data_IF_000556912624
#
_entry.id   IF_000556912624
#
_cell.length_a   1.000
_cell.length_b   1.000
_cell.length_c   1.000
_cell.angle_alpha   90.00
_cell.angle_beta   90.00
_cell.angle_gamma   90.00
#
_symmetry.space_group_name_H-M   'P 1'
#
loop_
_entity.id
_entity.type
_entity.pdbx_description
1 polymer ?
#
# COMPACT_ATOMS: atom_id res chain seq x y z
N UNK A 1 3.79 19.30 -4.36
CA UNK A 1 4.90 18.39 -3.53
C UNK A 1 5.65 18.23 -4.91
N UNK A 2 6.92 18.19 -5.08
CA UNK A 2 8.08 18.06 -5.86
C UNK A 2 9.27 16.83 -5.24
N UNK A 3 8.83 16.10 -6.13
CA UNK A 3 10.06 14.66 -5.82
C UNK A 3 10.52 14.64 -6.76
N UNK A 4 11.58 15.51 -7.69
CA UNK A 4 12.83 15.68 -8.98
C UNK A 4 13.65 14.71 -7.76
N UNK A 5 14.20 13.92 -8.75
CA UNK A 5 15.18 13.17 -8.10
C UNK A 5 15.32 12.42 -7.02
N UNK A 6 13.93 12.38 -6.76
CA UNK A 6 13.62 10.90 -5.55
C UNK A 6 13.31 9.67 -5.95
N UNK A 7 13.94 8.74 -5.18
CA UNK A 7 13.95 7.56 -5.62
C UNK A 7 12.69 6.82 -4.74
N UNK A 8 11.67 6.37 -5.48
CA UNK A 8 10.44 5.61 -4.57
C UNK A 8 10.36 4.14 -5.14
N UNK A 9 9.97 3.36 -4.09
CA UNK A 9 10.12 2.05 -4.22
C UNK A 9 8.30 1.51 -3.88
N UNK A 10 7.52 0.93 -4.93
CA UNK A 10 6.17 0.68 -4.92
C UNK A 10 5.97 -0.76 -4.43
N UNK A 11 5.32 -1.31 -3.74
CA UNK A 11 4.68 -3.09 -3.82
C UNK A 11 3.75 -2.99 -4.06
N UNK A 12 3.02 -3.54 -5.24
CA UNK A 12 1.65 -3.87 -5.73
C UNK A 12 1.49 -2.59 -6.44
N UNK A 13 2.66 -1.85 -7.29
CA UNK A 13 2.23 -0.82 -8.17
C UNK A 13 1.60 -1.05 -9.32
N UNK A 14 1.22 -2.32 -9.93
CA UNK A 14 0.96 -2.45 -11.33
C UNK A 14 -0.71 -2.28 -11.41
N UNK A 15 -1.61 -2.14 -10.43
CA UNK A 15 -2.88 -1.76 -10.52
C UNK A 15 -3.27 -1.06 -9.72
N UNK A 16 -4.50 -0.94 -9.30
CA UNK A 16 -5.12 -0.03 -8.40
C UNK A 16 -4.81 1.45 -7.60
N UNK A 17 -4.48 1.69 -6.50
CA UNK A 17 -3.69 1.89 -5.40
C UNK A 17 -2.42 2.59 -5.73
N UNK A 18 -1.81 1.33 -6.21
CA UNK A 18 -0.61 1.29 -6.16
C UNK A 18 -0.13 1.94 -7.41
N UNK A 19 -0.54 2.02 -8.56
CA UNK A 19 -0.78 2.48 -10.21
C UNK A 19 -0.75 3.64 -9.57
N UNK A 20 -1.67 4.19 -9.37
CA UNK A 20 -2.28 5.56 -8.92
C UNK A 20 -1.10 6.38 -8.23
N UNK A 21 -0.48 5.51 -7.70
CA UNK A 21 0.59 6.20 -6.63
C UNK A 21 1.70 6.42 -7.31
N UNK A 22 2.28 5.35 -8.09
CA UNK A 22 3.12 5.38 -8.84
C UNK A 22 3.04 6.55 -10.45
N UNK A 23 1.96 6.79 -10.39
CA UNK A 23 1.86 7.66 -11.78
C UNK A 23 1.88 9.04 -10.94
N UNK A 24 1.22 9.32 -9.52
CA UNK A 24 1.48 10.77 -9.25
C UNK A 24 3.17 10.81 -8.61
N UNK A 25 3.33 9.92 -8.72
CA UNK A 25 5.15 10.10 -8.23
C UNK A 25 5.86 10.74 -9.02
N UNK A 26 5.85 10.02 -10.23
CA UNK A 26 6.57 9.94 -11.77
C UNK A 26 5.72 11.58 -12.41
N UNK A 27 4.78 11.79 -12.01
CA UNK A 27 3.88 13.00 -12.43
C UNK A 27 4.63 14.42 -11.83
N UNK A 28 5.30 13.94 -10.09
CA UNK A 28 6.01 14.76 -9.04
C UNK A 28 7.44 14.73 -9.61
N UNK A 29 8.12 13.94 -10.36
CA UNK A 29 9.50 13.81 -11.27
C UNK A 29 10.33 13.10 -10.44
N UNK A 30 9.55 12.09 -9.69
CA UNK A 30 10.50 10.65 -8.75
C UNK A 30 10.51 9.58 -10.24
N UNK A 31 12.24 9.12 -9.55
CA UNK A 31 12.20 7.72 -10.20
C UNK A 31 11.29 6.41 -9.60
N UNK A 32 10.82 5.85 -10.25
CA UNK A 32 9.70 5.11 -9.45
C UNK A 32 9.87 3.75 -9.59
N UNK A 33 10.34 2.18 -8.67
CA UNK A 33 10.53 1.22 -8.97
C UNK A 33 8.64 0.25 -8.35
N UNK A 34 7.80 0.11 -9.72
CA UNK A 34 6.96 -0.72 -8.91
C UNK A 34 6.99 -2.09 -8.81
N UNK A 35 6.65 -3.05 -8.17
CA UNK A 35 6.46 -4.57 -8.57
C UNK A 35 5.41 -5.26 -8.74
N UNK A 36 4.85 -6.21 -8.92
CA UNK A 36 3.92 -6.93 -9.16
C UNK A 36 3.88 -8.03 -9.38
N UNK A 37 3.51 -8.96 -9.54
CA UNK A 37 3.36 -10.67 -9.18
C UNK A 37 3.32 -10.85 -10.89
N UNK A 38 2.31 -10.23 -11.75
CA UNK A 38 1.91 -10.42 -12.96
C UNK A 38 3.00 -9.51 -14.08
N UNK A 39 3.93 -10.59 -15.21
CA UNK A 39 4.70 -9.67 -15.86
C UNK A 39 3.62 -8.88 -16.62
N UNK A 40 2.48 -9.27 -17.79
CA UNK A 40 1.33 -8.81 -18.17
C UNK A 40 1.02 -7.40 -17.62
N UNK A 41 0.22 -7.38 -16.22
CA UNK A 41 -0.03 -6.21 -15.75
C UNK A 41 1.28 -4.93 -15.60
N UNK A 42 2.33 -5.73 -15.33
CA UNK A 42 3.64 -4.71 -15.26
C UNK A 42 4.17 -4.19 -16.28
N UNK A 43 3.53 -4.51 -17.53
CA UNK A 43 3.79 -4.05 -18.92
C UNK A 43 2.81 -3.12 -19.34
N UNK A 44 1.50 -3.60 -18.73
CA UNK A 44 0.37 -2.62 -19.26
C UNK A 44 0.73 -1.13 -18.60
N UNK A 45 0.52 -1.52 -17.06
CA UNK A 45 1.07 -0.41 -16.16
C UNK A 45 2.25 0.17 -16.89
N UNK A 46 3.16 -0.12 -17.17
CA UNK A 46 4.72 0.72 -17.80
C UNK A 46 4.03 1.13 -19.48
N UNK A 47 3.24 1.29 -19.82
CA UNK A 47 2.66 1.44 -21.17
C UNK A 47 1.62 2.49 -20.69
N UNK A 48 1.41 2.66 -19.96
CA UNK A 48 0.14 3.71 -19.15
C UNK A 48 0.73 4.55 -19.00
N UNK A 49 1.85 4.38 -17.84
CA UNK A 49 2.60 5.74 -17.25
C UNK A 49 3.46 6.49 -18.43
N UNK A 50 3.89 5.24 -19.10
CA UNK A 50 5.22 5.96 -20.14
C UNK A 50 6.37 6.71 -19.66
N UNK A 51 6.73 6.36 -19.03
CA UNK A 51 7.90 7.45 -18.51
C UNK A 51 9.70 6.43 -18.58
N UNK A 52 10.44 6.94 -18.57
CA UNK A 52 11.75 6.74 -18.57
C UNK A 52 12.02 6.37 -16.87
N UNK A 53 11.44 6.87 -16.28
CA UNK A 53 11.25 6.99 -15.14
C UNK A 53 10.83 5.84 -14.17
N UNK A 54 10.35 5.31 -14.92
CA UNK A 54 9.79 4.14 -14.39
C UNK A 54 10.64 2.48 -14.32
N UNK A 55 10.64 1.82 -13.70
CA UNK A 55 10.71 0.30 -13.65
C UNK A 55 9.80 -0.47 -13.30
N UNK A 56 10.19 -1.59 -13.87
CA UNK A 56 9.06 -2.46 -13.32
C UNK A 56 9.67 -3.67 -12.89
N UNK A 57 9.83 -4.62 -11.76
CA UNK A 57 9.91 -5.75 -11.17
C UNK A 57 9.13 -6.58 -11.03
N UNK A 58 9.17 -7.34 -11.65
CA UNK A 58 8.40 -9.11 -11.39
C UNK A 58 8.55 -9.24 -9.62
N UNK A 59 8.13 -9.64 -8.88
CA UNK A 59 8.38 -10.22 -7.68
C UNK A 59 7.11 -10.22 -6.73
N UNK A 60 6.79 -11.16 -6.47
CA UNK A 60 6.17 -11.57 -5.52
C UNK A 60 5.99 -11.45 -4.01
N UNK A 61 5.77 -10.66 -3.31
CA UNK A 61 6.06 -10.24 -2.02
C UNK A 61 5.89 -11.23 -0.75
N UNK A 62 4.82 -11.96 -0.83
CA UNK A 62 4.75 -13.48 -0.06
C UNK A 62 5.54 -14.15 -0.40
N UNK A 63 6.99 -14.15 -1.14
CA UNK A 63 8.28 -14.79 -1.52
C UNK A 63 9.24 -13.99 -1.15
N UNK A 64 10.10 -14.89 0.01
CA UNK A 64 10.96 -14.20 0.14
C UNK A 64 12.33 -14.17 -1.01
N UNK A 65 11.95 -15.06 -1.31
CA UNK A 65 13.39 -15.01 -2.68
C UNK A 65 13.07 -13.93 -3.74
N UNK A 66 12.23 -13.55 -3.83
CA UNK A 66 11.40 -12.53 -5.09
C UNK A 66 11.77 -10.94 -4.03
N UNK A 67 11.43 -10.79 -3.11
CA UNK A 67 11.90 -9.55 -2.10
C UNK A 67 13.44 -9.33 -2.42
N UNK A 68 14.66 -10.67 -2.58
CA UNK A 68 15.75 -10.24 -3.02
C UNK A 68 16.18 -10.15 -4.35
N UNK A 69 14.91 -10.13 -5.54
CA UNK A 69 14.66 -9.47 -6.30
C UNK A 69 15.08 -7.97 -6.91
N UNK A 70 13.45 -8.06 -6.20
CA UNK A 70 13.67 -6.34 -5.52
C UNK A 70 14.64 -5.27 -4.93
N UNK A 71 15.21 -6.15 -3.83
CA UNK A 71 16.12 -5.62 -3.61
C UNK A 71 17.31 -5.44 -4.38
N UNK A 72 17.87 -6.14 -4.75
CA UNK A 72 19.04 -5.95 -6.27
C UNK A 72 18.67 -5.38 -7.17
N UNK A 73 17.43 -5.29 -7.36
CA UNK A 73 16.89 -4.10 -8.90
C UNK A 73 17.24 -2.91 -8.11
N UNK A 74 16.93 -2.51 -6.76
CA UNK A 74 17.03 -0.97 -6.12
C UNK A 74 18.77 -0.74 -6.23
N UNK A 75 19.21 -1.87 -5.69
CA UNK A 75 20.21 -1.79 -5.48
C UNK A 75 21.63 -1.46 -6.59
N UNK A 76 21.45 -2.23 -7.51
CA UNK A 76 22.19 -2.31 -8.80
C UNK A 76 22.28 -1.29 -9.60
N UNK A 77 21.35 0.02 -9.48
CA UNK A 77 21.02 1.06 -10.22
C UNK A 77 22.33 2.24 -8.73
N UNK A 78 22.69 1.37 -7.65
CA UNK A 78 23.22 2.69 -6.92
C UNK A 78 22.93 3.55 -5.99
N UNK A 79 21.13 3.54 -6.40
CA UNK A 79 20.44 4.29 -5.99
C UNK A 79 19.82 4.15 -4.33
N UNK A 80 19.91 5.01 -3.74
CA UNK A 80 19.15 5.07 -2.31
C UNK A 80 17.56 5.19 -2.43
N UNK A 81 16.54 4.99 -1.40
CA UNK A 81 15.61 4.94 -1.54
C UNK A 81 14.51 5.78 -0.56
N UNK A 82 14.49 7.33 -0.78
CA UNK A 82 13.72 8.16 -0.37
C UNK A 82 12.07 8.04 0.73
N UNK A 83 11.52 6.94 -0.28
CA UNK A 83 10.22 6.42 0.42
C UNK A 83 9.95 5.43 -0.24
N UNK A 84 9.19 4.54 0.28
CA UNK A 84 8.92 3.18 0.68
C UNK A 84 7.44 3.27 1.06
N UNK A 85 6.57 2.27 0.08
CA UNK A 85 5.05 2.58 -0.14
C UNK A 85 5.02 0.65 -0.59
N UNK A 86 5.05 0.67 1.00
CA UNK A 86 4.24 -1.02 0.98
C UNK A 86 2.75 -1.07 0.78
N UNK A 87 2.66 -1.76 -0.67
CA UNK A 87 1.17 -1.51 -0.04
C UNK A 87 0.78 -2.96 -1.19
N UNK A 88 1.31 -3.72 -1.60
CA UNK A 88 0.94 -4.93 -2.43
C UNK A 88 -0.30 -5.98 -0.95
N UNK A 89 -1.62 -6.15 -1.28
CA UNK A 89 -2.14 -6.60 -0.66
C UNK A 89 -3.34 -7.47 -1.93
N UNK A 90 -3.90 -8.35 -0.40
CA UNK A 90 -4.74 -9.63 -1.22
C UNK A 90 -6.12 -9.25 -0.18
N UNK A 91 -7.17 -9.53 -0.02
CA UNK A 91 -8.39 -9.61 0.50
C UNK A 91 -9.17 -10.92 -0.17
N UNK A 92 -9.59 -11.88 0.80
CA UNK A 92 -10.73 -12.88 0.71
C UNK A 92 -11.76 -12.60 1.77
N UNK A 93 -12.61 -12.74 1.48
CA UNK A 93 -14.30 -12.51 2.50
C UNK A 93 -14.39 -14.18 2.31
N UNK A 94 -14.43 -14.75 3.48
CA UNK A 94 -15.42 -15.63 3.87
C UNK A 94 -15.51 -15.46 5.40
N UNK A 95 -16.90 -16.11 5.60
CA UNK A 95 -17.23 -16.20 7.28
C UNK A 95 -16.21 -17.63 7.70
N UNK A 96 -16.22 -17.25 9.32
CA UNK A 96 -14.64 -17.75 9.96
C UNK A 96 -14.87 -19.56 10.05
N UNK A 97 -16.09 -19.67 10.24
CA UNK A 97 -16.86 -21.45 10.17
C UNK A 97 -16.39 -21.73 8.74
N UNK A 98 -15.85 -21.36 7.30
CA UNK A 98 -15.68 -21.65 5.89
C UNK A 98 -14.45 -21.46 5.78
N UNK A 99 -13.71 -20.30 6.38
CA UNK A 99 -12.35 -19.89 5.95
C UNK A 99 -11.39 -21.62 6.24
N UNK A 100 -10.71 -21.23 4.64
CA UNK A 100 -9.43 -22.13 5.11
C UNK A 100 -8.23 -22.05 5.21
N UNK A 101 -7.19 -22.72 6.00
CA UNK A 101 -5.82 -22.53 5.86
C UNK A 101 -5.49 -21.78 5.00
N UNK A 102 -5.66 -22.26 3.47
CA UNK A 102 -5.34 -21.72 2.21
C UNK A 102 -4.98 -20.57 2.48
N UNK A 103 -6.81 -19.81 2.67
CA UNK A 103 -7.48 -18.54 2.58
C UNK A 103 -6.29 -17.54 3.64
N UNK A 104 -5.80 -18.21 4.90
CA UNK A 104 -5.67 -17.53 6.27
C UNK A 104 -4.08 -17.41 5.28
N UNK A 105 -3.05 -18.30 4.91
CA UNK A 105 -1.56 -18.20 4.94
C UNK A 105 -1.75 -17.10 3.64
N UNK A 106 -2.53 -17.32 2.77
CA UNK A 106 -2.16 -16.48 1.54
C UNK A 106 -2.30 -15.13 2.01
N UNK A 107 -3.26 -14.38 2.78
CA UNK A 107 -3.63 -13.51 3.13
C UNK A 107 -2.39 -12.68 4.20
N UNK A 108 -1.93 -13.70 5.34
CA UNK A 108 -0.96 -13.60 5.98
C UNK A 108 0.41 -13.09 5.52
N UNK A 109 0.72 -14.65 4.40
CA UNK A 109 1.98 -14.53 3.48
C UNK A 109 2.57 -13.23 2.66
N UNK A 110 1.18 -12.55 1.95
CA UNK A 110 1.18 -11.33 1.32
C UNK A 110 1.15 -10.03 2.11
N UNK A 111 0.07 -9.85 2.80
CA UNK A 111 -0.30 -8.44 3.60
C UNK A 111 0.57 -8.51 5.07
N UNK A 112 1.32 -9.23 5.39
CA UNK A 112 2.34 -9.34 6.73
C UNK A 112 3.24 -9.41 6.64
N UNK A 113 3.34 -10.73 6.13
CA UNK A 113 4.78 -11.34 5.91
C UNK A 113 5.73 -10.88 4.57
N UNK A 114 5.23 -10.61 3.81
CA UNK A 114 5.48 -9.73 2.68
C UNK A 114 6.25 -8.44 2.87
N UNK A 115 4.76 -7.56 3.65
CA UNK A 115 5.48 -6.27 4.18
C UNK A 115 6.38 -6.33 5.29
N UNK A 116 6.40 -6.62 6.30
CA UNK A 116 7.92 -6.88 7.16
C UNK A 116 8.80 -7.37 6.41
N UNK A 117 8.90 -8.39 5.61
CA UNK A 117 10.59 -8.54 5.06
C UNK A 117 10.74 -7.43 3.87
N UNK A 118 9.95 -7.19 3.13
CA UNK A 118 10.10 -5.90 2.40
C UNK A 118 10.38 -4.95 3.02
N UNK A 119 10.17 -4.21 3.98
CA UNK A 119 10.86 -3.61 4.95
C UNK A 119 12.14 -3.99 5.31
N UNK A 120 12.26 -4.57 5.98
CA UNK A 120 13.46 -5.22 6.37
C UNK A 120 14.86 -5.41 5.20
N UNK A 121 14.90 -6.06 4.42
CA UNK A 121 15.43 -6.15 3.31
C UNK A 121 15.88 -4.13 3.06
N UNK A 122 14.73 -4.00 2.94
CA UNK A 122 15.31 -2.34 2.48
C UNK A 122 15.65 -1.17 3.36
N UNK A 123 15.55 -1.53 5.00
CA UNK A 123 15.77 -0.88 6.03
C UNK A 123 17.39 0.32 5.22
N UNK A 124 18.59 -1.00 4.99
CA UNK A 124 19.76 -0.76 4.55
C UNK A 124 20.32 0.17 3.42
N UNK A 125 19.38 0.48 2.79
CA UNK A 125 19.07 0.93 1.69
C UNK A 125 18.18 2.35 1.68
N UNK A 126 17.24 2.39 2.54
CA UNK A 126 16.77 3.48 2.82
C UNK A 126 17.86 5.05 3.41
N UNK A 127 17.58 6.17 2.75
CA UNK A 127 18.06 7.28 2.98
C UNK A 127 17.74 7.77 4.57
N UNK A 128 18.20 8.09 5.32
CA UNK A 128 18.35 9.03 6.82
C UNK A 128 17.46 10.13 6.24
N UNK A 129 16.29 10.67 7.03
CA UNK A 129 14.55 11.05 6.30
C UNK A 129 13.82 10.70 5.34
N UNK A 130 14.14 9.06 4.99
CA UNK A 130 13.41 8.53 4.45
C UNK A 130 11.80 8.45 4.79
N UNK A 131 11.10 8.34 4.11
CA UNK A 131 9.94 8.21 4.62
C UNK A 131 9.22 7.15 4.07
N UNK A 132 8.54 5.66 4.71
CA UNK A 132 7.76 4.63 4.55
C UNK A 132 6.34 4.92 4.99
N UNK A 133 5.68 4.09 3.88
CA UNK A 133 4.10 4.51 3.96
C UNK A 133 3.69 2.85 3.77
N UNK A 134 2.65 2.30 4.75
CA UNK A 134 1.86 1.26 4.66
C UNK A 134 0.65 1.18 4.19
N UNK A 135 0.08 0.53 3.19
CA UNK A 135 -1.42 0.68 3.24
C UNK A 135 -2.20 -0.67 4.08
N UNK A 136 -3.41 -0.12 5.09
CA UNK A 136 -3.97 -0.46 6.17
C UNK A 136 -5.30 -0.55 5.32
N UNK A 137 -6.15 -0.91 5.92
CA UNK A 137 -7.69 -0.41 5.23
C UNK A 137 -8.46 -0.60 6.87
N UNK A 138 -9.41 0.42 6.31
CA UNK A 138 -10.60 0.59 7.61
C UNK A 138 -11.17 -0.27 8.63
N UNK A 139 -10.71 -2.07 7.67
CA UNK A 139 -11.27 -3.17 8.71
C UNK A 139 -10.46 -3.25 9.47
N UNK A 140 -8.96 -2.83 9.85
CA UNK A 140 -8.29 -2.63 10.97
C UNK A 140 -9.14 -2.41 12.18
N UNK A 141 -10.20 -1.45 12.36
CA UNK A 141 -10.65 -1.24 13.11
C UNK A 141 -12.52 -1.49 13.04
N UNK A 142 -12.89 -1.02 11.44
CA UNK A 142 -14.31 -1.62 11.48
C UNK A 142 -14.56 -3.54 11.60
N UNK A 143 -15.80 -3.85 12.32
CA UNK A 143 -16.27 -4.93 12.22
C UNK A 143 -16.96 -5.44 11.07
N UNK A 144 -16.52 -6.01 9.82
CA UNK A 144 -17.40 -6.38 9.04
C UNK A 144 -17.51 -8.33 8.87
N UNK A 145 -18.39 -8.48 8.55
CA UNK A 145 -18.40 -10.06 8.76
C UNK A 145 -17.60 -10.52 7.60
N UNK A 146 -17.21 -11.34 7.65
CA UNK A 146 -16.59 -12.27 6.87
C UNK A 146 -14.97 -11.64 6.55
N UNK A 147 -14.62 -10.64 6.95
CA UNK A 147 -13.34 -10.04 6.97
C UNK A 147 -12.27 -10.44 8.03
N UNK A 148 -12.56 -11.28 8.91
CA UNK A 148 -11.53 -11.75 10.01
C UNK A 148 -10.45 -11.78 9.45
N UNK A 149 -10.34 -12.36 8.75
CA UNK A 149 -8.78 -12.98 8.63
C UNK A 149 -7.85 -12.10 7.79
N UNK A 150 -8.89 -10.83 7.41
CA UNK A 150 -8.20 -9.66 5.96
C UNK A 150 -7.54 -8.84 7.11
N UNK A 151 -9.22 -8.03 8.11
CA UNK A 151 -8.73 -7.18 8.98
C UNK A 151 -7.67 -7.70 10.29
N UNK A 152 -7.56 -9.31 10.39
CA UNK A 152 -6.49 -9.55 11.58
C UNK A 152 -5.02 -8.81 10.60
N UNK A 153 -5.00 -9.22 9.36
CA UNK A 153 -3.63 -8.46 8.65
C UNK A 153 -2.76 -7.43 8.48
N UNK A 154 -4.57 -6.57 8.90
CA UNK A 154 -4.38 -5.01 8.50
C UNK A 154 -4.14 -4.43 10.19
N UNK A 155 -4.78 -5.19 11.30
CA UNK A 155 -4.13 -5.13 12.43
C UNK A 155 -2.93 -4.76 12.92
N UNK A 156 -2.34 -6.34 12.36
CA UNK A 156 -0.84 -6.69 12.41
C UNK A 156 0.09 -5.71 11.69
N UNK A 157 -0.58 -5.16 10.41
CA UNK A 157 0.31 -3.97 9.86
C UNK A 157 0.48 -2.94 10.63
N UNK A 158 -1.06 -2.23 11.12
CA UNK A 158 -0.78 -1.14 11.96
C UNK A 158 0.30 -1.15 13.17
N UNK A 159 0.20 -2.34 13.56
CA UNK A 159 1.02 -2.63 14.62
C UNK A 159 2.78 -2.44 14.73
N UNK A 160 2.70 -3.11 13.04
CA UNK A 160 4.12 -3.35 12.84
C UNK A 160 4.75 -2.02 12.43
N UNK A 161 3.66 -1.13 11.69
CA UNK A 161 4.30 0.33 11.09
C UNK A 161 4.57 1.32 12.25
N UNK A 162 3.54 0.74 13.29
CA UNK A 162 3.83 2.07 15.14
C UNK A 162 5.23 1.42 15.35
N UNK A 163 5.48 0.39 15.89
CA UNK A 163 6.82 -0.43 16.02
C UNK A 163 8.31 0.44 15.23
N UNK A 164 8.07 0.05 13.73
CA UNK A 164 9.29 0.58 12.78
C UNK A 164 9.12 2.10 12.76
N UNK A 165 8.23 3.16 13.43
CA UNK A 165 8.34 4.37 13.40
C UNK A 165 9.14 4.51 14.48
N UNK A 166 9.31 3.94 15.77
CA UNK A 166 10.62 4.06 16.86
C UNK A 166 11.44 3.31 16.52
N UNK A 167 12.04 2.26 15.75
CA UNK A 167 12.94 1.49 15.27
C UNK A 167 13.83 2.11 14.87
N UNK A 168 13.57 3.11 13.63
CA UNK A 168 13.98 3.49 12.54
C UNK A 168 13.95 5.28 12.91
N UNK A 169 13.43 5.75 14.11
CA UNK A 169 13.38 7.25 14.80
C UNK A 169 14.92 7.75 14.89
N UNK A 170 15.85 6.89 14.98
CA UNK A 170 17.22 7.41 15.09
C UNK A 170 17.87 8.19 13.78
N UNK A 171 17.52 7.59 12.49
CA UNK A 171 18.14 7.86 11.61
C UNK A 171 16.65 8.69 10.46
N UNK A 172 15.86 9.34 11.42
CA UNK A 172 14.71 10.54 10.86
C UNK A 172 13.92 9.83 10.41
N UNK A 173 13.81 8.36 9.90
CA UNK A 173 12.59 7.71 8.83
C UNK A 173 11.54 7.85 9.70
N UNK A 174 10.78 8.30 8.85
CA UNK A 174 9.37 8.42 9.38
C UNK A 174 8.68 6.76 8.70
N UNK A 175 7.79 6.72 9.46
CA UNK A 175 6.74 5.63 9.00
C UNK A 175 5.01 5.98 9.44
N UNK A 176 4.71 6.03 8.40
CA UNK A 176 2.95 5.97 9.05
C UNK A 176 1.91 4.93 7.71
N UNK A 177 0.74 5.12 8.43
CA UNK A 177 -0.17 4.55 7.46
C UNK A 177 -1.27 5.27 7.03
N UNK A 178 -1.04 4.62 5.95
CA UNK A 178 -3.37 5.43 4.96
C UNK A 178 -3.55 3.46 5.21
N UNK A 179 -4.91 3.99 5.49
CA UNK A 179 -5.97 3.42 5.60
C UNK A 179 -7.40 3.38 5.07
N UNK A 180 -7.37 3.06 3.36
CA UNK A 180 -8.40 3.29 2.65
C UNK A 180 -9.55 2.87 3.13
N UNK A 181 -10.75 3.52 2.83
CA UNK A 181 -12.37 2.96 3.01
C UNK A 181 -12.54 2.20 1.95
N UNK A 182 -13.87 2.11 1.33
CA UNK A 182 -14.45 1.74 -0.23
C UNK A 182 -13.76 2.07 -1.46
N UNK A 183 -13.08 1.81 -1.54
CA UNK A 183 -12.20 2.41 -3.30
C UNK A 183 -12.16 1.84 -4.50
N UNK A 184 -12.27 2.52 -5.20
CA UNK A 184 -12.87 1.91 -6.83
C UNK A 184 -11.53 1.03 -7.17
N UNK A 185 -11.34 0.21 -7.38
CA UNK A 185 -10.11 -0.21 -7.62
C UNK A 185 -10.61 -2.41 -8.60
N UNK A 186 -9.42 -2.81 -9.35
CA UNK A 186 -9.51 -3.66 -9.78
C UNK A 186 -9.95 -4.88 -8.52
N UNK A 187 -8.83 -4.65 -7.24
CA UNK A 187 -9.13 -5.56 -5.96
C UNK A 187 -10.37 -5.29 -5.76
N UNK A 188 -10.78 -4.34 -5.15
CA UNK A 188 -12.59 -4.48 -4.70
C UNK A 188 -13.13 -5.06 -5.18
N UNK A 189 -13.06 -4.94 -6.83
CA UNK A 189 -14.12 -5.36 -7.78
C UNK A 189 -14.09 -6.93 -7.42
N UNK A 190 -12.95 -7.38 -7.83
CA UNK A 190 -12.22 -8.89 -7.07
C UNK A 190 -13.20 -9.81 -6.46
N UNK A 191 -13.54 -8.89 -5.04
CA UNK A 191 -13.69 -9.63 -3.88
C UNK A 191 -15.40 -9.40 -3.53
N UNK A 192 -15.99 -8.28 -4.17
CA UNK A 192 -17.33 -7.89 -3.97
C UNK A 192 -18.10 -8.18 -5.13
N UNK A 193 -19.53 -8.70 -5.02
CA UNK A 193 -20.38 -8.57 -5.67
C UNK A 193 -20.74 -7.36 -6.50
N UNK A 194 -21.38 -6.90 -8.11
CA UNK A 194 -21.39 -5.65 -8.55
C UNK A 194 -22.62 -4.52 -7.16
N UNK A 195 -23.57 -4.92 -7.01
CA UNK A 195 -24.77 -4.47 -6.15
C UNK A 195 -23.88 -3.84 -4.82
N UNK A 196 -23.18 -4.93 -4.27
CA UNK A 196 -22.57 -4.11 -3.01
C UNK A 196 -21.58 -2.92 -3.11
N UNK A 197 -21.65 -2.48 -4.75
CA UNK A 197 -20.81 -1.06 -4.81
C UNK A 197 -21.98 -0.61 -3.88
N UNK A 198 -23.16 -0.43 -4.25
CA UNK A 198 -24.10 1.21 -4.24
C UNK A 198 -24.24 1.24 -2.47
N UNK A 199 -24.40 0.02 -2.22
CA UNK A 199 -24.28 -0.14 -0.56
C UNK A 199 -22.78 0.36 0.02
N UNK A 200 -21.81 0.37 -0.23
CA UNK A 200 -20.26 0.20 0.41
C UNK A 200 -20.37 2.11 0.07
N UNK A 201 -20.89 2.81 -0.89
CA UNK A 201 -21.18 4.20 -1.59
C UNK A 201 -22.24 4.77 -0.49
N UNK A 202 -23.17 4.21 -0.09
CA UNK A 202 -24.13 4.69 0.82
C UNK A 202 -23.56 4.49 2.15
N UNK A 203 -22.83 3.63 2.60
CA UNK A 203 -22.24 4.15 4.07
C UNK A 203 -20.99 4.65 4.20
N UNK A 204 -20.64 5.58 3.43
CA UNK A 204 -19.56 6.75 3.12
C UNK A 204 -20.54 7.72 3.65
N UNK A 205 -19.76 8.65 4.23
CA UNK A 205 -20.35 10.07 4.75
C UNK A 205 -20.65 10.90 3.40
N UNK A 206 -19.61 10.49 2.41
CA UNK A 206 -19.86 10.94 1.28
C UNK A 206 -20.63 10.96 0.17
N UNK A 207 -21.33 9.96 0.15
CA UNK A 207 -21.96 8.85 -0.24
C UNK A 207 -21.38 8.27 -1.60
N UNK A 208 -20.16 8.22 -1.72
CA UNK A 208 -19.74 7.54 -3.04
C UNK A 208 -18.62 6.77 -2.97
N UNK A 209 -17.82 6.10 -3.51
CA UNK A 209 -16.54 5.13 -3.64
C UNK A 209 -15.16 5.99 -3.11
N UNK A 210 -14.16 6.36 -2.68
CA UNK A 210 -13.17 6.83 -3.26
C UNK A 210 -12.15 6.64 -4.82
N UNK A 211 -11.75 6.83 -5.11
CA UNK A 211 -10.99 7.09 -6.06
C UNK A 211 -9.26 6.86 -5.85
N UNK A 212 -8.29 5.86 -6.70
CA UNK A 212 -7.13 5.57 -6.16
C UNK A 212 -6.47 6.83 -6.42
N UNK A 213 -6.69 7.98 -7.04
CA UNK A 213 -6.02 8.80 -6.69
C UNK A 213 -5.92 9.71 -6.02
N UNK A 214 -7.15 9.67 -4.82
CA UNK A 214 -7.67 10.13 -3.99
C UNK A 214 -6.70 9.72 -2.79
N UNK A 215 -6.49 8.70 -2.40
CA UNK A 215 -5.48 8.08 -1.27
C UNK A 215 -3.90 8.64 -2.21
N UNK A 216 -3.65 8.09 -3.53
CA UNK A 216 -2.32 8.31 -3.82
C UNK A 216 -2.16 9.24 -3.56
N UNK A 217 -2.92 10.86 -2.85
CA UNK A 217 -2.38 12.72 -2.86
C UNK A 217 -2.13 12.26 -1.54
N UNK A 218 -3.20 11.35 -0.83
CA UNK A 218 -2.44 10.89 0.91
C UNK A 218 -1.26 10.93 1.04
N UNK A 219 -0.92 9.68 0.25
CA UNK A 219 0.44 9.07 0.43
C UNK A 219 1.56 9.70 -0.08
N UNK A 220 1.55 10.68 -0.94
CA UNK A 220 2.39 12.14 -1.53
C UNK A 220 2.59 13.12 -0.45
N UNK A 221 1.47 13.34 -0.07
CA UNK A 221 1.68 14.27 1.24
C UNK A 221 2.33 14.04 2.35
N UNK A 222 1.93 12.32 2.86
CA UNK A 222 3.08 11.78 3.77
C UNK A 222 3.80 11.65 3.19
N UNK A 223 4.42 11.17 2.48
CA UNK A 223 6.40 11.20 1.43
C UNK A 223 6.77 12.76 1.76
N UNK A 224 6.48 13.54 2.08
CA UNK A 224 6.54 14.87 1.45
C UNK A 224 6.83 15.55 2.83
N UNK A 225 7.64 17.03 2.57
CA UNK A 225 8.34 17.39 4.14
C UNK A 225 7.17 18.02 4.66
N UNK A 226 6.32 18.41 3.84
CA UNK A 226 4.79 18.82 4.98
C UNK A 226 4.18 17.94 5.47
N UNK A 227 5.05 16.48 5.54
CA UNK A 227 4.15 16.02 6.70
C UNK A 227 5.60 15.45 7.95
N UNK A 228 6.36 16.53 7.85
CA UNK A 228 7.70 16.19 8.53
C UNK A 228 7.51 16.04 10.10
N UNK A 229 6.53 16.43 10.69
CA UNK A 229 6.43 15.86 12.04
C UNK A 229 5.25 14.92 12.19
N UNK A 230 5.13 14.31 11.51
CA UNK A 230 3.81 12.99 11.04
C UNK A 230 4.81 11.83 11.16
N UNK A 231 4.83 10.67 12.29
CA UNK A 231 5.30 10.26 12.53
C UNK A 231 4.28 8.61 13.49
N UNK A 232 4.20 7.43 13.20
CA UNK A 232 3.70 6.45 13.44
C UNK A 232 1.91 6.93 13.58
N UNK A 233 1.39 7.40 12.54
CA UNK A 233 0.19 7.42 12.53
C UNK A 233 -0.33 6.95 11.32
N UNK A 234 -1.83 7.25 11.99
CA UNK A 234 -2.82 6.15 11.16
C UNK A 234 -3.98 7.43 10.01
N UNK A 235 -3.96 7.10 8.66
CA UNK A 235 -4.52 8.53 8.25
C UNK A 235 -5.77 7.65 7.57
N UNK A 236 -6.85 7.34 7.82
CA UNK A 236 -8.22 7.21 7.22
C UNK A 236 -8.54 7.67 6.36
N UNK A 237 -8.75 7.37 5.29
CA UNK A 237 -8.78 7.89 3.82
C UNK A 237 -10.07 7.08 3.12
N UNK A 238 -11.18 7.39 3.86
CA UNK A 238 -12.43 6.48 3.80
C UNK A 238 -13.76 7.11 3.36
N UNK A 239 -13.70 8.55 3.13
CA UNK A 239 -14.91 9.59 3.08
C UNK A 239 -15.98 8.98 3.97
N UNK A 240 -15.44 9.11 5.11
CA UNK A 240 -16.21 9.13 6.59
C UNK A 240 -16.78 7.54 7.10
N UNK A 241 -16.06 6.87 6.21
CA UNK A 241 -17.05 5.37 6.46
C UNK A 241 -16.92 4.83 7.62
N UNK A 242 -15.76 5.17 8.44
CA UNK A 242 -16.01 4.22 9.78
C UNK A 242 -16.80 5.64 10.96
N UNK A 243 -16.59 6.64 10.55
CA UNK A 243 -17.18 7.57 11.65
C UNK A 243 -18.89 8.37 11.34
N UNK A 244 -19.10 7.53 10.19
CA UNK A 244 -20.35 7.93 9.76
C UNK A 244 -22.01 7.60 10.68
N UNK A 245 -22.33 8.42 10.86
CA UNK A 245 -23.62 8.00 11.83
C UNK A 245 -24.92 7.78 10.77
N UNK A 246 -25.55 6.97 10.31
CA UNK A 246 -26.59 6.75 9.67
C UNK A 246 -27.83 7.36 10.17
N UNK A 247 -28.14 8.34 9.84
CA UNK A 247 -29.43 9.19 10.14
C UNK A 247 -30.74 8.56 10.17
#
# INVERSE_FOLDING_TARGET
MNFTGKNVVITGGSTGIGLATAKAFINAGANVWITGRSAGNLEKAAAEINSPNLQTVVADTAQLPEIAVLEKAVTQAGNKVDVLFLNAGIATFTPIEQATEADFDAQFNTNVKGHYFTLQKLIPHLVNGASVIFTSSTVATATNVGTSIYSATKGALNKIAQIAANELADRKIRVNIVSPGPVQTPGLESVIPPEAKAYLAAATALQRLGDADEIAKTVLFLASDDASFINGAEFLVDGGYINYATK
#
